data_IF_413086337531
#
_entry.id   IF_413086337531
#
_cell.length_a   1.000
_cell.length_b   1.000
_cell.length_c   1.000
_cell.angle_alpha   90.00
_cell.angle_beta   90.00
_cell.angle_gamma   90.00
#
_symmetry.space_group_name_H-M   'P 1'
#
loop_
_entity.id
_entity.type
_entity.pdbx_description
1 polymer ?
#
# COMPACT_ATOMS: atom_id res chain seq x y z
N UNK A 1 -13.92 -27.29 -28.82
CA UNK A 1 -12.49 -26.75 -28.39
C UNK A 1 -12.36 -28.02 -27.70
N UNK A 2 -11.02 -28.76 -28.00
CA UNK A 2 -10.59 -29.83 -27.23
C UNK A 2 -9.95 -29.89 -25.54
N UNK A 3 -10.21 -30.62 -24.81
CA UNK A 3 -10.10 -30.32 -23.00
C UNK A 3 -8.32 -30.02 -23.02
N UNK A 4 -8.03 -28.79 -22.56
CA UNK A 4 -7.25 -28.66 -21.86
C UNK A 4 -6.28 -29.76 -21.42
N UNK A 5 -4.69 -30.08 -21.64
CA UNK A 5 -3.94 -30.92 -20.50
C UNK A 5 -3.25 -30.67 -18.87
N UNK A 6 -4.30 -32.04 -18.21
CA UNK A 6 -3.75 -31.31 -16.86
C UNK A 6 -2.79 -32.10 -16.47
N UNK A 7 -1.60 -31.18 -16.19
CA UNK A 7 -0.37 -31.51 -15.44
C UNK A 7 -1.00 -32.67 -14.39
N UNK A 8 0.60 -33.84 -14.57
CA UNK A 8 0.49 -34.85 -13.30
C UNK A 8 1.69 -34.65 -12.62
N UNK A 9 1.77 -35.37 -11.18
CA UNK A 9 2.86 -34.96 -10.68
C UNK A 9 4.22 -35.26 -10.64
N UNK A 10 4.54 -35.57 -11.85
CA UNK A 10 5.72 -36.09 -12.78
C UNK A 10 6.41 -34.96 -13.55
N UNK A 11 5.97 -34.37 -13.73
CA UNK A 11 6.17 -33.30 -15.06
C UNK A 11 7.45 -32.07 -13.78
N UNK A 12 8.64 -31.85 -14.86
CA UNK A 12 9.48 -31.06 -14.02
C UNK A 12 8.66 -29.68 -14.34
N UNK A 13 8.72 -28.71 -13.28
CA UNK A 13 8.79 -27.62 -13.49
C UNK A 13 8.64 -26.19 -14.85
N UNK A 14 7.66 -26.06 -15.15
CA UNK A 14 7.00 -25.23 -16.47
C UNK A 14 8.46 -24.23 -16.33
N UNK A 15 8.90 -24.17 -17.76
CA UNK A 15 10.09 -23.02 -17.99
C UNK A 15 9.38 -21.80 -17.96
N UNK A 16 10.70 -20.73 -17.53
CA UNK A 16 9.97 -18.78 -17.94
C UNK A 16 9.24 -18.86 -18.84
N UNK A 17 10.41 -19.52 -20.37
CA UNK A 17 9.98 -19.17 -21.45
C UNK A 17 8.98 -19.94 -21.60
N UNK A 18 8.54 -21.06 -21.44
CA UNK A 18 7.04 -21.77 -22.27
C UNK A 18 6.01 -20.97 -21.14
N UNK A 19 5.75 -20.48 -19.25
CA UNK A 19 4.95 -19.75 -19.17
C UNK A 19 4.28 -18.18 -19.60
N UNK A 20 5.80 -17.58 -19.82
CA UNK A 20 5.67 -16.22 -20.57
C UNK A 20 4.76 -16.20 -22.31
N UNK A 21 5.30 -17.33 -22.65
CA UNK A 21 5.02 -17.19 -24.17
C UNK A 21 3.28 -18.07 -23.96
N UNK A 22 3.00 -18.91 -23.30
CA UNK A 22 1.57 -18.92 -23.07
C UNK A 22 0.69 -17.75 -22.23
N UNK A 23 1.28 -17.22 -21.43
CA UNK A 23 0.62 -15.53 -20.90
C UNK A 23 0.69 -14.71 -22.29
N UNK A 24 1.52 -14.35 -23.15
CA UNK A 24 1.71 -13.56 -24.31
C UNK A 24 0.15 -13.83 -25.45
N UNK A 25 -0.24 -15.39 -25.24
CA UNK A 25 -0.85 -15.87 -25.96
C UNK A 25 -2.13 -15.44 -26.06
N UNK A 26 -2.38 -15.58 -24.60
CA UNK A 26 -3.61 -15.52 -23.95
C UNK A 26 -4.00 -14.13 -23.82
N UNK A 27 -3.14 -12.92 -23.46
CA UNK A 27 -2.96 -11.30 -23.45
C UNK A 27 -3.40 -11.11 -24.95
N UNK A 28 -2.35 -11.59 -25.89
CA UNK A 28 -2.65 -11.24 -27.45
C UNK A 28 -2.63 -10.04 -27.36
N UNK A 29 -3.55 -9.47 -28.33
CA UNK A 29 -3.56 -7.57 -28.29
C UNK A 29 -3.83 -6.56 -27.46
N UNK A 30 -4.36 -7.19 -26.62
CA UNK A 30 -5.27 -6.40 -25.47
C UNK A 30 -4.04 -5.57 -24.37
N UNK A 31 -5.08 -4.20 -24.65
CA UNK A 31 -3.61 -2.93 -23.69
C UNK A 31 -4.76 -2.54 -22.69
N UNK A 32 -5.57 -3.52 -22.58
CA UNK A 32 -6.79 -3.04 -21.39
C UNK A 32 -5.90 -3.52 -19.51
N UNK A 33 -5.73 -2.83 -19.27
CA UNK A 33 -4.64 -3.54 -17.62
C UNK A 33 -5.77 -4.31 -17.21
N UNK A 34 -7.15 -3.64 -17.19
CA UNK A 34 -7.93 -4.91 -15.99
C UNK A 34 -7.96 -6.23 -16.93
N UNK A 35 -8.26 -6.20 -17.88
CA UNK A 35 -8.01 -7.56 -18.46
C UNK A 35 -6.98 -8.52 -19.01
N UNK A 36 -5.98 -7.56 -18.99
CA UNK A 36 -4.52 -8.32 -18.90
C UNK A 36 -4.52 -9.11 -17.76
N UNK A 37 -4.85 -8.86 -16.17
CA UNK A 37 -5.04 -9.38 -15.59
C UNK A 37 -5.81 -10.52 -14.79
N UNK A 38 -6.92 -10.16 -15.26
CA UNK A 38 -8.11 -11.56 -15.53
C UNK A 38 -7.77 -12.29 -16.23
N UNK A 39 -6.80 -12.36 -16.91
CA UNK A 39 -5.79 -13.51 -18.03
C UNK A 39 -5.06 -13.90 -17.27
N UNK A 40 -4.02 -13.27 -17.06
CA UNK A 40 -3.44 -13.62 -15.93
C UNK A 40 -3.51 -14.32 -14.45
N UNK A 41 -4.69 -13.87 -14.07
CA UNK A 41 -5.43 -14.47 -12.54
C UNK A 41 -5.72 -15.97 -13.20
N UNK A 42 -5.88 -16.54 -14.45
CA UNK A 42 -5.99 -17.98 -15.10
C UNK A 42 -4.46 -18.92 -15.16
N UNK A 43 -3.85 -18.52 -14.92
CA UNK A 43 -2.55 -18.85 -14.58
C UNK A 43 -2.39 -20.15 -13.23
N UNK A 44 -1.17 -21.23 -13.53
CA UNK A 44 -1.38 -21.69 -11.75
C UNK A 44 -0.46 -21.41 -10.39
N UNK A 45 -0.83 -21.38 -9.61
CA UNK A 45 0.69 -20.65 -8.37
C UNK A 45 1.97 -20.96 -8.98
N UNK A 46 1.84 -22.29 -9.69
CA UNK A 46 3.68 -22.28 -10.13
C UNK A 46 3.98 -21.60 -11.42
N UNK A 47 3.32 -21.57 -12.15
CA UNK A 47 2.75 -20.63 -13.50
C UNK A 47 3.47 -19.28 -12.63
N UNK A 48 2.79 -18.89 -11.89
CA UNK A 48 3.01 -17.60 -11.55
C UNK A 48 4.46 -17.41 -10.67
N UNK A 49 5.02 -18.28 -9.81
CA UNK A 49 5.96 -18.18 -9.02
C UNK A 49 6.87 -18.20 -9.88
N UNK A 50 6.96 -19.14 -11.25
CA UNK A 50 7.87 -19.26 -12.22
C UNK A 50 8.25 -17.54 -13.09
N UNK A 51 7.03 -16.96 -12.84
CA UNK A 51 6.93 -15.54 -13.29
C UNK A 51 7.70 -14.46 -12.52
N UNK A 52 7.54 -14.93 -11.84
CA UNK A 52 7.28 -13.72 -9.92
C UNK A 52 9.22 -14.06 -10.07
N UNK A 53 9.78 -15.12 -10.23
CA UNK A 53 11.74 -15.26 -10.01
C UNK A 53 12.56 -14.91 -11.64
N UNK A 54 11.55 -14.96 -12.31
CA UNK A 54 12.36 -14.20 -13.63
C UNK A 54 12.91 -12.84 -13.27
N UNK A 55 12.30 -12.26 -12.29
CA UNK A 55 12.19 -10.68 -12.70
C UNK A 55 13.71 -10.00 -12.73
N UNK A 56 14.94 -10.97 -11.81
CA UNK A 56 16.01 -10.42 -12.11
C UNK A 56 16.86 -11.17 -13.66
N UNK A 57 16.38 -11.84 -14.29
CA UNK A 57 16.66 -12.57 -15.05
C UNK A 57 16.30 -11.78 -16.40
N UNK A 58 14.91 -11.30 -16.31
CA UNK A 58 13.81 -10.58 -17.56
C UNK A 58 13.43 -9.07 -17.44
N UNK A 59 14.51 -8.25 -16.50
CA UNK A 59 13.92 -6.87 -16.24
C UNK A 59 13.25 -6.16 -17.43
N UNK A 60 12.48 -5.58 -17.41
CA UNK A 60 11.17 -4.84 -18.34
C UNK A 60 11.69 -3.91 -18.91
N UNK A 61 12.29 -2.33 -18.01
CA UNK A 61 12.62 -1.58 -18.30
C UNK A 61 14.57 -1.40 -18.47
N UNK A 62 14.47 -1.28 -19.56
CA UNK A 62 16.45 -1.16 -19.79
C UNK A 62 16.90 0.00 -20.39
N UNK A 63 15.81 1.20 -20.73
CA UNK A 63 16.55 2.15 -21.34
C UNK A 63 15.43 3.29 -20.47
N UNK A 64 15.92 4.91 -20.91
CA UNK A 64 14.80 5.87 -20.22
C UNK A 64 13.68 6.51 -20.70
N UNK A 65 13.44 5.84 -21.98
CA UNK A 65 12.66 6.04 -22.65
C UNK A 65 11.36 5.15 -21.91
N UNK A 66 11.95 3.87 -22.10
CA UNK A 66 10.42 2.89 -21.60
C UNK A 66 10.55 3.35 -20.20
N UNK A 67 11.02 3.66 -19.44
CA UNK A 67 11.03 4.05 -17.83
C UNK A 67 9.90 5.78 -17.89
N UNK A 68 10.59 6.44 -18.88
CA UNK A 68 9.10 7.94 -19.08
C UNK A 68 8.00 7.22 -19.61
N UNK A 69 7.64 5.98 -20.20
CA UNK A 69 6.50 6.21 -21.05
C UNK A 69 5.84 4.82 -19.74
N UNK A 70 6.45 3.87 -19.08
CA UNK A 70 6.52 3.35 -18.37
C UNK A 70 5.44 4.18 -17.08
N UNK A 71 6.21 5.59 -16.65
CA UNK A 71 5.53 6.70 -15.73
C UNK A 71 4.40 7.24 -16.23
N UNK A 72 4.59 7.72 -17.30
CA UNK A 72 2.86 7.78 -17.84
C UNK A 72 2.12 6.93 -17.90
N UNK A 73 2.13 5.68 -18.27
CA UNK A 73 1.31 4.66 -18.20
C UNK A 73 0.97 4.41 -16.80
N UNK A 74 1.29 4.08 -15.71
CA UNK A 74 1.20 4.21 -14.34
C UNK A 74 0.23 5.02 -14.10
N UNK A 75 0.73 6.92 -14.60
CA UNK A 75 0.14 7.84 -14.09
C UNK A 75 -1.39 7.75 -14.74
N UNK A 76 -1.49 7.47 -16.25
CA UNK A 76 -2.85 6.89 -16.87
C UNK A 76 -3.52 6.17 -16.42
N UNK A 77 -3.09 5.03 -15.67
CA UNK A 77 -3.76 4.18 -15.27
C UNK A 77 -4.44 4.63 -14.05
N UNK A 78 -3.87 5.16 -13.17
CA UNK A 78 -4.49 5.76 -12.53
C UNK A 78 -5.93 6.66 -12.14
N UNK A 79 -5.35 7.69 -13.13
CA UNK A 79 -6.08 8.20 -13.62
C UNK A 79 -7.31 8.42 -14.35
N UNK A 80 -7.18 7.15 -14.90
CA UNK A 80 -8.81 6.34 -15.60
C UNK A 80 -9.64 6.04 -14.47
N UNK A 81 -10.85 6.09 -15.40
CA UNK A 81 -11.91 5.02 -14.28
C UNK A 81 -11.71 4.19 -13.47
N UNK A 82 -11.22 2.92 -14.27
CA UNK A 82 -10.90 1.70 -13.44
C UNK A 82 -9.67 2.17 -11.93
N UNK A 83 -8.37 2.65 -12.66
CA UNK A 83 -8.06 3.38 -11.45
C UNK A 83 -8.40 3.54 -10.65
N UNK A 84 -9.48 4.68 -10.62
CA UNK A 84 -9.98 5.77 -9.61
C UNK A 84 -11.12 4.30 -8.60
N UNK A 85 -11.76 3.95 -9.27
CA UNK A 85 -12.12 2.65 -8.92
C UNK A 85 -11.63 1.85 -7.51
N UNK A 86 -10.84 1.63 -8.41
CA UNK A 86 -9.28 0.36 -7.50
C UNK A 86 -8.67 1.14 -6.25
N UNK A 87 -8.67 2.63 -6.71
CA UNK A 87 -8.23 3.41 -5.44
C UNK A 87 -9.62 4.08 -4.40
N UNK A 88 -10.60 3.53 -4.48
CA UNK A 88 -11.89 3.86 -4.00
C UNK A 88 -12.00 2.58 -2.86
N UNK A 89 -11.73 1.11 -3.58
CA UNK A 89 -11.88 -0.29 -2.81
C UNK A 89 -10.77 -0.28 -2.20
N UNK A 90 -9.52 0.39 -2.10
CA UNK A 90 -8.73 0.64 -1.53
C UNK A 90 -8.69 1.48 -0.44
N UNK A 91 -9.39 2.46 0.12
CA UNK A 91 -9.51 3.03 0.53
C UNK A 91 -10.18 2.83 1.44
N UNK A 92 -11.51 1.81 0.79
CA UNK A 92 -12.42 0.80 2.15
C UNK A 92 -11.84 -0.15 3.05
N UNK A 93 -11.23 -0.64 2.00
CA UNK A 93 -10.18 -1.58 2.93
C UNK A 93 -9.13 -1.36 3.71
N UNK A 94 -8.45 -0.13 3.52
CA UNK A 94 -7.71 0.45 4.87
C UNK A 94 -8.80 1.21 5.89
N UNK A 95 -9.99 1.15 5.84
CA UNK A 95 -10.96 1.66 7.07
C UNK A 95 -11.11 0.41 7.37
N UNK A 96 -11.43 -0.76 6.84
CA UNK A 96 -11.96 -2.00 6.92
C UNK A 96 -10.45 -2.70 8.18
N UNK A 97 -9.43 -2.23 7.67
CA UNK A 97 -8.58 -2.65 8.39
C UNK A 97 -8.13 -2.14 9.55
N UNK A 98 -8.49 -0.93 10.03
CA UNK A 98 -9.00 0.25 11.12
C UNK A 98 -10.12 -0.05 12.06
N UNK A 99 -11.17 -1.03 11.43
CA UNK A 99 -12.08 -1.51 12.31
C UNK A 99 -12.03 -2.95 13.13
N UNK A 100 -10.93 -4.00 11.90
CA UNK A 100 -10.17 -4.98 12.16
C UNK A 100 -9.44 -4.67 13.70
N UNK A 101 -8.51 -3.75 13.35
CA UNK A 101 -7.79 -3.46 14.96
C UNK A 101 -8.57 -3.18 16.19
N UNK A 102 -9.45 -2.36 15.94
CA UNK A 102 -10.32 -1.62 17.19
C UNK A 102 -11.15 -2.76 17.66
N UNK A 103 -11.83 -3.45 16.71
CA UNK A 103 -12.15 -5.14 17.52
C UNK A 103 -11.35 -5.76 18.25
N UNK A 104 -9.84 -6.28 17.79
CA UNK A 104 -8.83 -6.87 18.60
C UNK A 104 -8.64 -6.24 19.47
N UNK A 105 -8.70 -4.81 19.70
CA UNK A 105 -8.72 -4.47 21.22
C UNK A 105 -9.43 -4.17 21.87
N UNK A 106 -11.01 -4.15 21.32
CA UNK A 106 -11.61 -4.39 22.45
C UNK A 106 -12.10 -5.79 22.73
N UNK A 107 -11.38 -6.62 22.07
CA UNK A 107 -11.70 -8.58 22.48
C UNK A 107 -10.73 -8.66 23.49
N UNK A 108 -9.29 -7.85 23.46
CA UNK A 108 -8.45 -8.03 24.49
C UNK A 108 -8.35 -7.41 25.72
N UNK A 109 -8.73 -6.46 25.71
CA UNK A 109 -9.40 -5.55 26.82
C UNK A 109 -10.64 -6.57 27.88
N UNK A 110 -11.73 -7.29 26.68
CA UNK A 110 -12.64 -8.12 27.69
C UNK A 110 -11.81 -9.21 28.44
N UNK A 111 -10.81 -10.15 27.47
CA UNK A 111 -9.91 -11.06 28.18
C UNK A 111 -9.03 -10.88 28.83
N UNK A 112 -8.37 -9.54 29.05
CA UNK A 112 -7.52 -8.94 30.26
C UNK A 112 -8.15 -8.92 31.29
N UNK A 113 -9.16 -8.05 30.96
CA UNK A 113 -9.96 -7.86 32.36
C UNK A 113 -10.47 -8.95 33.22
N UNK A 114 -10.62 -10.21 32.54
CA UNK A 114 -11.35 -11.44 33.33
C UNK A 114 -9.60 -12.06 33.96
N UNK A 115 -8.72 -12.01 33.10
CA UNK A 115 -7.17 -12.45 33.67
C UNK A 115 -6.77 -11.32 35.18
N UNK A 116 -6.92 -10.43 35.17
CA UNK A 116 -6.31 -9.09 35.60
C UNK A 116 -7.59 -9.02 37.04
N UNK A 117 -8.74 -9.77 37.15
CA UNK A 117 -9.85 -9.92 38.34
C UNK A 117 -9.38 -11.13 38.32
N UNK A 118 -8.32 -12.23 38.43
CA UNK A 118 -8.00 -13.57 39.04
C UNK A 118 -6.14 -13.20 39.33
N UNK A 119 -5.92 -12.11 38.67
CA UNK A 119 -4.17 -12.24 39.00
C UNK A 119 -3.54 -10.60 39.27
N UNK A 120 -4.35 -9.79 39.34
CA UNK A 120 -4.45 -8.20 39.84
C UNK A 120 -3.30 -8.10 39.19
N UNK A 121 -3.39 -8.21 37.72
CA UNK A 121 -2.09 -7.77 36.82
C UNK A 121 -2.08 -6.20 36.25
N UNK A 122 -3.15 -5.64 36.28
CA UNK A 122 -3.24 -3.94 35.72
C UNK A 122 -3.19 -4.09 33.89
N UNK A 123 -3.11 -5.23 33.64
CA UNK A 123 -2.37 -5.05 31.89
C UNK A 123 -3.36 -4.70 31.44
N UNK A 124 -5.22 -4.76 31.82
CA UNK A 124 -6.53 -4.18 30.92
C UNK A 124 -5.82 -2.94 31.04
N UNK A 125 -5.94 -1.84 32.03
CA UNK A 125 -5.81 -0.51 32.15
C UNK A 125 -4.24 0.03 30.78
N UNK A 126 -3.88 -0.77 31.35
CA UNK A 126 -2.29 -0.28 30.58
C UNK A 126 -2.70 -0.77 28.37
N UNK A 127 -3.34 -1.59 28.33
CA UNK A 127 -3.89 -1.71 26.97
C UNK A 127 -5.21 -0.50 26.41
N UNK A 128 -5.50 -0.32 27.69
CA UNK A 128 -7.16 0.87 27.11
C UNK A 128 -6.14 2.23 26.90
N UNK A 129 -5.17 2.54 27.73
CA UNK A 129 -4.19 3.54 27.14
C UNK A 129 -3.27 3.59 25.69
N UNK A 130 -3.25 2.38 25.41
CA UNK A 130 -2.40 2.42 24.66
C UNK A 130 -3.39 2.21 23.05
N UNK A 131 -4.61 1.37 23.42
CA UNK A 131 -6.69 1.87 22.47
C UNK A 131 -6.37 3.58 22.30
N UNK A 132 -6.59 4.14 23.39
CA UNK A 132 -6.91 5.70 23.41
C UNK A 132 -5.77 6.15 22.64
N UNK A 133 -4.38 5.90 22.74
CA UNK A 133 -3.71 6.48 21.74
C UNK A 133 -3.37 6.23 19.84
N UNK A 134 -4.03 4.99 20.19
CA UNK A 134 -4.61 4.61 18.63
C UNK A 134 -5.75 5.50 18.12
N UNK A 135 -6.80 5.31 18.48
CA UNK A 135 -7.85 6.13 18.15
C UNK A 135 -7.30 7.94 18.41
N UNK A 136 -6.68 8.55 18.70
CA UNK A 136 -6.45 9.31 19.13
C UNK A 136 -5.78 10.06 17.40
N UNK A 137 -4.63 8.84 17.35
CA UNK A 137 -3.65 8.57 15.78
C UNK A 137 -4.81 8.38 14.81
N UNK A 138 -6.25 7.46 14.87
CA UNK A 138 -6.79 7.80 13.56
C UNK A 138 -7.16 8.76 13.45
N UNK A 139 -8.16 9.26 14.14
CA UNK A 139 -8.81 10.67 14.53
C UNK A 139 -7.86 11.52 13.69
N UNK A 140 -6.76 11.69 13.28
CA UNK A 140 -5.64 12.79 13.74
C UNK A 140 -5.22 12.48 12.00
N UNK A 141 -5.12 11.49 11.86
CA UNK A 141 -4.89 11.23 10.18
C UNK A 141 -5.70 10.86 9.49
N UNK A 142 -7.63 10.78 9.83
CA UNK A 142 -8.29 11.09 9.07
C UNK A 142 -8.64 12.71 8.71
N UNK A 143 -8.02 13.70 9.37
CA UNK A 143 -8.38 14.53 9.05
C UNK A 143 -7.31 15.05 8.09
N UNK A 144 -6.28 15.11 8.59
CA UNK A 144 -4.58 14.95 7.38
C UNK A 144 -4.90 14.43 6.06
N UNK A 145 -5.62 13.16 5.83
CA UNK A 145 -6.24 13.00 5.11
C UNK A 145 -7.03 13.56 4.06
N UNK A 146 -8.01 14.16 5.09
CA UNK A 146 -8.93 15.18 4.05
C UNK A 146 -8.16 16.48 3.51
N UNK A 147 -7.35 16.80 4.13
CA UNK A 147 -6.98 18.35 4.14
C UNK A 147 -5.92 17.76 2.93
N UNK A 148 -4.78 16.94 3.31
CA UNK A 148 -3.74 16.64 1.89
C UNK A 148 -4.59 16.28 0.36
N UNK A 149 -5.72 15.58 0.92
CA UNK A 149 -6.55 14.70 -0.21
C UNK A 149 -7.00 16.13 -1.34
N UNK A 150 -7.97 17.22 -0.47
CA UNK A 150 -8.00 18.57 -1.05
C UNK A 150 -7.00 19.08 -1.51
N UNK A 151 -5.64 19.24 -1.03
CA UNK A 151 -4.78 19.67 -1.36
C UNK A 151 -4.31 19.51 -2.86
N UNK A 152 -4.20 18.00 -2.91
CA UNK A 152 -3.52 17.58 -4.22
C UNK A 152 -4.33 17.83 -5.41
N UNK A 153 -5.71 17.80 -4.92
CA UNK A 153 -6.74 17.63 -6.20
C UNK A 153 -7.33 19.29 -6.78
N UNK A 154 -7.05 20.08 -5.59
CA UNK A 154 -6.45 21.40 -6.08
C UNK A 154 -5.15 21.68 -7.03
N UNK A 155 -3.77 20.78 -6.59
CA UNK A 155 -2.94 20.72 -7.57
C UNK A 155 -2.72 20.32 -9.18
N UNK A 156 -3.40 19.47 -9.25
CA UNK A 156 -3.77 18.89 -10.37
C UNK A 156 -4.45 19.79 -11.51
N UNK A 157 -5.83 19.88 -10.84
CA UNK A 157 -7.32 20.75 -11.13
C UNK A 157 -6.77 21.93 -11.39
N UNK A 158 -6.26 22.67 -10.91
CA UNK A 158 -5.82 24.38 -10.42
C UNK A 158 -4.99 24.57 -10.93
N UNK A 159 -3.76 24.97 -9.93
CA UNK A 159 -2.35 25.26 -9.77
C UNK A 159 -1.20 24.80 -10.74
N UNK A 160 -1.04 23.62 -11.53
CA UNK A 160 -0.69 23.35 -12.65
C UNK A 160 -1.14 24.15 -13.81
N UNK A 161 -2.66 24.04 -13.88
CA UNK A 161 -3.41 24.91 -15.46
C UNK A 161 -3.04 26.23 -14.92
N UNK A 162 -3.11 26.98 -13.73
CA UNK A 162 -2.80 28.65 -13.58
C UNK A 162 -1.07 28.73 -13.67
N UNK A 163 -0.40 27.83 -13.40
CA UNK A 163 1.19 28.26 -13.50
C UNK A 163 1.43 27.99 -15.09
N UNK A 164 0.95 27.07 -15.58
CA UNK A 164 0.91 27.05 -17.49
C UNK A 164 0.27 28.20 -18.26
N UNK A 165 -0.68 28.91 -17.90
CA UNK A 165 -1.71 29.93 -18.50
C UNK A 165 -0.81 31.00 -18.70
N UNK A 166 -0.03 31.70 -19.89
CA UNK A 166 0.64 33.19 -20.04
C UNK A 166 -0.19 34.23 -19.95
N UNK A 167 -1.57 33.80 -20.29
CA UNK A 167 -2.23 35.01 -20.01
C UNK A 167 -2.61 35.59 -18.67
N UNK A 168 -1.25 34.77 -17.63
CA UNK A 168 -1.24 35.73 -16.27
C UNK A 168 0.47 35.95 -16.11
N UNK A 169 0.65 36.64 -15.90
CA UNK A 169 2.09 37.27 -15.77
C UNK A 169 2.96 36.31 -14.82
N UNK A 170 4.13 36.22 -15.00
CA UNK A 170 4.89 35.19 -14.27
C UNK A 170 5.03 35.32 -12.77
N UNK A 171 4.93 36.24 -12.15
CA UNK A 171 4.73 37.14 -10.98
C UNK A 171 3.38 36.63 -10.19
N UNK A 172 1.95 36.55 -10.83
CA UNK A 172 1.00 36.41 -10.26
C UNK A 172 0.96 34.36 -10.42
N UNK A 173 1.59 34.01 -11.19
CA UNK A 173 1.76 32.66 -11.41
C UNK A 173 2.90 31.94 -10.22
N UNK A 174 3.92 32.86 -9.81
CA UNK A 174 4.67 32.74 -8.58
C UNK A 174 4.01 33.04 -7.55
N UNK A 175 3.29 34.14 -7.30
CA UNK A 175 2.68 34.22 -6.23
C UNK A 175 1.37 33.27 -5.81
N UNK A 176 1.00 32.09 -7.14
CA UNK A 176 0.33 31.39 -6.65
C UNK A 176 0.78 30.22 -6.04
N UNK A 177 1.72 29.74 -6.65
CA UNK A 177 2.43 28.14 -6.29
C UNK A 177 3.10 28.59 -4.74
N UNK A 178 3.56 29.80 -4.85
CA UNK A 178 4.14 30.07 -3.20
C UNK A 178 3.66 30.09 -2.26
N UNK A 179 2.31 30.49 -2.33
CA UNK A 179 0.65 30.16 -1.14
C UNK A 179 0.29 28.73 -1.52
N UNK A 180 0.77 28.00 -2.25
CA UNK A 180 0.33 26.70 -2.31
C UNK A 180 1.17 25.82 -1.68
N UNK A 181 2.60 25.88 -1.50
CA UNK A 181 3.94 25.69 -1.13
C UNK A 181 3.61 25.74 0.04
N UNK A 182 3.15 27.60 0.84
CA UNK A 182 3.60 27.80 2.08
C UNK A 182 2.31 26.85 2.83
N UNK A 183 0.82 26.75 2.20
CA UNK A 183 -0.07 25.73 3.03
C UNK A 183 0.33 24.38 3.16
N UNK A 184 1.07 23.85 2.47
CA UNK A 184 1.38 22.70 2.35
C UNK A 184 2.47 22.03 3.28
N UNK A 185 3.10 23.52 4.21
CA UNK A 185 4.00 23.28 5.14
C UNK A 185 3.03 23.02 6.61
N UNK A 186 1.81 22.89 6.70
CA UNK A 186 1.33 22.46 8.26
C UNK A 186 0.89 21.17 7.91
N UNK A 187 0.60 20.23 6.65
CA UNK A 187 0.32 19.17 6.78
C UNK A 187 2.03 18.68 6.90
N UNK A 188 3.37 18.95 6.24
CA UNK A 188 4.42 18.37 7.15
C UNK A 188 4.35 18.15 8.98
N UNK A 189 3.84 19.23 9.36
CA UNK A 189 4.14 19.09 10.74
C UNK A 189 3.18 18.00 11.56
N UNK A 190 1.78 17.86 10.68
CA UNK A 190 1.10 17.01 11.34
C UNK A 190 1.21 15.80 10.81
N UNK A 191 1.92 15.60 9.48
CA UNK A 191 2.48 13.86 9.33
C UNK A 191 3.54 13.38 10.20
N UNK A 192 4.51 14.34 10.21
CA UNK A 192 5.53 14.00 11.34
C UNK A 192 5.18 13.83 12.68
N UNK A 193 3.97 14.49 13.11
CA UNK A 193 3.32 14.64 14.42
C UNK A 193 3.09 12.79 14.33
N UNK A 194 2.02 12.77 13.54
CA UNK A 194 1.14 11.12 13.67
C UNK A 194 2.20 10.70 13.39
N UNK A 195 3.42 10.13 12.24
CA UNK A 195 4.17 9.25 12.30
C UNK A 195 5.07 9.18 13.87
N UNK A 196 5.65 10.00 14.58
CA UNK A 196 6.28 9.69 15.80
C UNK A 196 5.29 9.43 16.89
N UNK A 197 3.84 9.67 17.04
CA UNK A 197 2.95 8.75 17.79
C UNK A 197 2.64 7.50 17.32
N UNK A 198 2.82 7.44 16.26
CA UNK A 198 2.83 5.91 16.06
C UNK A 198 3.46 5.12 16.67
N UNK A 199 5.16 5.48 16.11
CA UNK A 199 6.06 5.13 16.63
C UNK A 199 6.24 4.32 17.69
N UNK A 200 5.80 5.43 18.49
CA UNK A 200 5.90 5.61 20.04
C UNK A 200 4.45 4.37 20.73
N UNK A 201 3.72 4.56 19.43
CA UNK A 201 2.61 3.61 20.40
C UNK A 201 3.50 1.85 19.61
N UNK A 202 3.89 1.99 18.64
CA UNK A 202 4.60 1.00 18.25
C UNK A 202 5.33 0.16 19.55
N UNK A 203 6.24 1.18 19.86
CA UNK A 203 7.00 0.89 20.90
C UNK A 203 6.64 0.40 22.20
N UNK A 204 5.14 1.36 22.51
CA UNK A 204 4.93 0.61 23.67
C UNK A 204 4.00 -0.51 23.73
N UNK A 205 3.70 -0.58 22.66
CA UNK A 205 2.91 -2.06 22.65
C UNK A 205 3.33 -3.20 22.38
N UNK A 206 4.99 -3.04 21.69
CA UNK A 206 6.11 -4.14 21.81
C UNK A 206 6.16 -4.19 23.23
N UNK A 207 6.69 -3.26 24.40
CA UNK A 207 6.73 -3.51 25.72
C UNK A 207 5.95 -4.00 26.38
N UNK A 208 4.75 -3.32 26.30
CA UNK A 208 3.89 -4.41 26.30
C UNK A 208 3.59 -5.85 26.32
N UNK A 209 3.45 -6.14 24.95
CA UNK A 209 3.36 -7.47 24.01
C UNK A 209 4.73 -8.50 25.51
N UNK A 210 5.89 -7.61 25.46
CA UNK A 210 6.79 -8.51 26.19
C UNK A 210 6.35 -8.46 27.41
N UNK A 211 5.62 -7.85 28.24
CA UNK A 211 5.79 -7.66 29.84
C UNK A 211 4.63 -8.94 29.98
N UNK A 212 3.55 -9.23 28.87
CA UNK A 212 2.81 -10.05 29.01
C UNK A 212 2.79 -11.20 28.92
N UNK A 213 3.71 -11.70 27.76
CA UNK A 213 4.63 -12.78 27.46
C UNK A 213 5.40 -13.34 28.60
N UNK A 214 6.42 -12.39 29.24
CA UNK A 214 7.23 -12.85 30.58
C UNK A 214 6.11 -13.31 31.34
N UNK A 215 5.19 -12.42 32.13
CA UNK A 215 4.18 -12.93 32.69
C UNK A 215 3.21 -14.13 32.67
N UNK A 216 2.63 -14.36 31.17
CA UNK A 216 2.11 -15.47 30.63
C UNK A 216 3.33 -16.72 30.47
N UNK A 217 4.06 -16.57 30.28
CA UNK A 217 5.14 -17.95 30.09
C UNK A 217 5.24 -18.88 31.94
N UNK A 218 5.36 -17.98 32.68
CA UNK A 218 4.84 -18.59 34.16
C UNK A 218 4.02 -18.97 34.61
N UNK A 219 3.22 -18.79 33.62
CA UNK A 219 1.30 -19.83 34.06
C UNK A 219 0.88 -20.47 32.75
N UNK A 220 1.33 -20.68 31.88
CA UNK A 220 1.17 -21.72 30.82
C UNK A 220 2.13 -22.36 30.63
N UNK A 221 2.01 -23.97 30.66
CA UNK A 221 2.44 -25.01 30.43
C UNK A 221 2.34 -25.11 28.55
N UNK A 222 3.23 -26.09 28.46
CA UNK A 222 3.35 -26.13 27.21
C UNK A 222 2.65 -26.42 25.89
N UNK A 223 3.06 -25.06 24.63
CA UNK A 223 2.44 -24.30 24.14
C UNK A 223 1.92 -26.06 22.97
N UNK A 224 0.41 -25.80 22.22
CA UNK A 224 0.67 -26.83 21.16
C UNK A 224 0.71 -26.81 20.06
N UNK A 225 1.82 -27.81 19.45
CA UNK A 225 2.41 -27.91 17.76
C UNK A 225 1.62 -26.94 17.19
N UNK A 226 0.74 -27.36 16.83
CA UNK A 226 0.03 -26.93 15.32
C UNK A 226 -0.36 -25.23 15.74
N UNK A 227 -0.22 -24.88 16.57
CA UNK A 227 -0.21 -22.82 16.52
C UNK A 227 1.29 -22.51 16.20
N UNK A 228 2.41 -23.05 17.03
CA UNK A 228 3.46 -22.74 16.40
C UNK A 228 4.22 -23.09 15.30
N UNK A 229 3.50 -24.14 14.23
CA UNK A 229 3.62 -23.96 12.82
C UNK A 229 2.93 -22.76 12.34
N UNK A 230 1.72 -22.49 12.58
CA UNK A 230 0.45 -21.49 12.08
C UNK A 230 1.73 -20.00 12.24
N UNK A 231 2.30 -20.03 13.38
CA UNK A 231 2.74 -18.62 13.61
C UNK A 231 3.97 -18.41 12.52
N UNK A 232 4.94 -19.86 12.81
CA UNK A 232 5.99 -19.89 12.03
C UNK A 232 5.57 -19.48 10.24
N UNK A 233 4.56 -20.29 9.86
CA UNK A 233 3.88 -19.81 8.49
C UNK A 233 3.55 -18.54 8.06
N UNK A 234 2.81 -17.91 8.86
CA UNK A 234 2.61 -16.49 8.85
C UNK A 234 4.07 -15.83 9.04
N UNK A 235 4.93 -16.09 9.51
CA UNK A 235 6.11 -15.27 9.74
C UNK A 235 6.66 -15.47 8.17
N UNK A 236 6.92 -16.74 7.88
CA UNK A 236 7.63 -17.04 6.49
C UNK A 236 6.83 -16.41 5.30
N UNK A 237 5.50 -16.37 4.99
CA UNK A 237 4.23 -15.94 4.31
C UNK A 237 4.54 -14.54 4.32
N UNK A 238 4.73 -13.26 5.59
CA UNK A 238 5.04 -12.18 5.24
C UNK A 238 6.14 -11.87 5.38
N UNK A 239 7.49 -12.20 5.30
CA UNK A 239 8.73 -12.40 4.72
C UNK A 239 8.64 -12.21 3.31
N UNK A 240 8.22 -13.72 2.87
CA UNK A 240 7.89 -13.43 1.12
C UNK A 240 7.10 -12.50 0.72
N UNK A 241 6.04 -11.69 1.31
CA UNK A 241 4.99 -10.67 0.93
C UNK A 241 6.04 -9.48 0.66
N UNK A 242 7.27 -9.76 1.95
CA UNK A 242 7.90 -7.99 1.77
C UNK A 242 8.94 -8.10 0.68
N UNK A 243 9.61 -9.19 0.42
CA UNK A 243 10.61 -9.47 -0.62
C UNK A 243 9.78 -9.20 -1.61
N UNK A 244 8.58 -9.71 -2.41
CA UNK A 244 8.23 -9.47 -3.41
C UNK A 244 7.77 -7.33 -3.17
N UNK A 245 7.35 -7.33 -1.97
CA UNK A 245 7.08 -5.29 -2.35
C UNK A 245 8.21 -4.48 -2.31
N UNK A 246 9.69 -5.51 -1.75
CA UNK A 246 10.52 -4.63 -1.98
C UNK A 246 11.03 -4.73 -3.54
N UNK A 247 11.24 -6.22 -4.16
CA UNK A 247 11.34 -6.05 -5.45
C UNK A 247 10.15 -5.30 -6.64
N UNK A 248 8.98 -5.14 -6.17
CA UNK A 248 8.37 -3.90 -6.98
C UNK A 248 8.83 -2.80 -6.59
N UNK A 249 9.29 -2.51 -5.64
CA UNK A 249 9.48 -0.99 -5.31
C UNK A 249 10.48 -0.64 -5.77
N UNK A 250 11.66 -1.55 -5.93
CA UNK A 250 13.00 -1.61 -7.11
C UNK A 250 12.30 -1.43 -8.63
N UNK A 251 11.69 -2.07 -8.68
CA UNK A 251 10.93 -1.38 -10.30
C UNK A 251 10.38 -0.35 -10.30
N UNK A 252 9.88 0.79 -9.09
CA UNK A 252 9.27 1.99 -9.26
C UNK A 252 10.76 2.63 -9.18
N UNK A 253 11.85 2.83 -8.66
CA UNK A 253 13.23 3.56 -8.25
C UNK A 253 14.45 3.13 -9.15
N UNK A 254 14.29 2.38 -10.26
CA UNK A 254 14.87 2.71 -11.80
C UNK A 254 14.46 3.20 -12.45
N UNK A 255 13.18 3.80 -12.53
CA UNK A 255 12.48 4.41 -13.58
C UNK A 255 13.46 6.04 -13.81
N UNK A 256 14.39 6.58 -13.17
CA UNK A 256 15.33 7.76 -13.48
C UNK A 256 14.54 9.07 -13.54
N UNK A 257 13.33 9.03 -13.68
CA UNK A 257 12.63 10.38 -13.67
C UNK A 257 11.86 10.49 -12.03
N UNK A 258 12.42 11.78 -11.48
CA UNK A 258 12.10 12.17 -10.18
C UNK A 258 10.41 12.47 -10.41
N UNK A 259 9.54 11.59 -10.36
CA UNK A 259 7.76 11.71 -10.48
C UNK A 259 7.77 11.07 -9.50
N UNK A 260 6.33 11.95 -9.06
CA UNK A 260 5.03 11.04 -8.09
C UNK A 260 4.86 9.71 -7.72
N UNK A 261 5.52 8.92 -8.65
CA UNK A 261 5.15 7.29 -8.34
C UNK A 261 5.37 6.86 -7.14
N UNK A 262 6.48 7.10 -6.27
CA UNK A 262 6.78 6.44 -4.56
C UNK A 262 5.54 6.95 -3.90
N UNK A 263 4.39 7.92 -3.81
CA UNK A 263 3.11 7.37 -3.18
C UNK A 263 2.13 6.72 -3.34
N UNK A 264 2.19 6.52 -5.13
CA UNK A 264 1.54 5.64 -5.81
C UNK A 264 1.58 4.20 -5.24
N UNK A 265 3.20 3.79 -5.64
CA UNK A 265 3.51 2.32 -5.09
C UNK A 265 3.39 2.21 -3.66
N UNK A 266 3.74 3.36 -2.61
CA UNK A 266 3.14 2.99 -1.59
C UNK A 266 1.99 2.42 -1.16
N UNK A 267 0.91 3.06 -1.30
CA UNK A 267 -0.93 3.13 -1.67
C UNK A 267 -0.52 1.36 -2.24
N UNK A 268 -0.16 1.08 -3.57
CA UNK A 268 0.08 0.20 -4.15
C UNK A 268 0.52 -1.08 -3.36
N UNK A 269 1.44 -1.40 -2.54
CA UNK A 269 1.57 -2.23 -0.95
C UNK A 269 0.94 -2.87 0.04
N UNK A 270 -0.74 -1.17 0.16
CA UNK A 270 -1.24 -1.48 1.10
C UNK A 270 -2.26 -2.10 -0.21
N UNK A 271 -2.47 -2.15 -1.13
CA UNK A 271 -3.35 -2.75 -2.07
C UNK A 271 -2.67 -3.49 -3.07
N UNK A 272 -2.68 -5.16 -2.95
CA UNK A 272 -2.23 -5.70 -3.87
C UNK A 272 -2.88 -5.76 -5.56
N UNK A 273 -4.49 -5.47 -5.14
CA UNK A 273 -5.04 -5.35 -6.79
C UNK A 273 -5.39 -3.81 -7.19
N UNK A 274 -4.95 -2.93 -6.57
CA UNK A 274 -4.30 -1.68 -7.35
C UNK A 274 -2.53 -1.42 -7.66
N UNK A 275 -1.66 -2.13 -7.23
CA UNK A 275 -0.11 -2.42 -7.33
C UNK A 275 -0.27 -3.60 -9.04
N UNK A 276 -0.86 -4.34 -9.25
CA UNK A 276 -0.93 -5.47 -10.06
C UNK A 276 -1.19 -4.40 -11.62
N UNK A 277 -2.27 -3.68 -11.13
CA UNK A 277 -2.81 -3.01 -12.50
C UNK A 277 -2.04 -1.85 -12.59
N UNK A 278 -1.23 -0.72 -11.69
CA UNK A 278 -0.78 -0.06 -12.47
C UNK A 278 0.44 -0.14 -12.74
N UNK A 279 1.19 -1.24 -12.05
CA UNK A 279 2.43 -2.03 -12.90
C UNK A 279 2.27 -2.52 -14.38
N UNK A 280 0.96 -3.01 -14.70
CA UNK A 280 0.54 -3.75 -16.09
C UNK A 280 0.41 -2.59 -17.22
N UNK A 281 -0.37 -1.49 -16.31
CA UNK A 281 -0.43 -0.42 -17.01
C UNK A 281 0.41 0.44 -17.53
N UNK A 282 1.65 0.68 -17.12
CA UNK A 282 2.89 1.35 -16.97
C UNK A 282 3.48 0.15 -17.67
N UNK A 283 3.95 -0.66 -17.86
CA UNK A 283 3.97 -1.68 -18.84
C UNK A 283 3.94 -1.57 -20.52
N UNK A 284 2.48 -1.16 -20.54
CA UNK A 284 1.44 -1.35 -21.73
C UNK A 284 2.11 0.09 -22.22
N UNK A 285 2.39 1.02 -21.48
CA UNK A 285 2.48 2.12 -22.06
C UNK A 285 3.83 2.47 -22.75
N UNK A 286 4.83 1.70 -21.99
CA UNK A 286 6.03 0.99 -22.64
C UNK A 286 6.45 0.12 -23.66
N UNK A 287 4.95 -0.58 -23.79
CA UNK A 287 5.25 -1.49 -24.85
C UNK A 287 6.02 -2.66 -24.53
N UNK A 288 6.39 -3.05 -23.31
CA UNK A 288 7.39 -3.66 -22.98
C UNK A 288 6.40 -5.47 -22.36
N UNK A 289 7.30 -6.75 -22.35
CA UNK A 289 6.47 -7.93 -21.89
C UNK A 289 6.05 -7.84 -20.67
N UNK A 290 5.38 -8.27 -20.43
CA UNK A 290 4.72 -8.21 -18.80
C UNK A 290 4.35 -9.45 -17.90
N UNK A 291 5.48 -10.46 -18.37
CA UNK A 291 4.94 -11.61 -17.83
C UNK A 291 6.19 -11.90 -16.14
N UNK A 292 7.23 -11.43 -15.97
CA UNK A 292 7.85 -10.90 -15.00
C UNK A 292 7.01 -10.67 -14.07
N UNK A 293 6.77 -9.30 -14.08
CA UNK A 293 5.74 -8.08 -13.69
C UNK A 293 4.48 -8.60 -13.27
N UNK A 294 3.66 -9.22 -14.22
CA UNK A 294 2.29 -9.31 -13.70
C UNK A 294 2.88 -11.28 -12.78
N UNK A 295 3.73 -11.77 -12.39
CA UNK A 295 4.07 -12.87 -12.01
C UNK A 295 4.25 -12.13 -10.70
N UNK A 296 5.20 -11.20 -10.20
CA UNK A 296 4.99 -10.60 -8.76
C UNK A 296 3.69 -9.72 -8.40
N UNK A 297 3.27 -9.17 -9.31
CA UNK A 297 1.74 -8.57 -8.91
C UNK A 297 1.01 -9.79 -8.52
N UNK A 298 0.74 -11.11 -8.84
CA UNK A 298 -0.22 -11.81 -8.71
C UNK A 298 0.10 -12.63 -7.60
N UNK A 299 1.41 -12.70 -7.34
CA UNK A 299 2.16 -13.66 -5.84
C UNK A 299 2.07 -12.68 -4.96
N UNK A 300 2.19 -11.55 -4.93
CA UNK A 300 1.98 -10.79 -3.54
C UNK A 300 0.58 -10.89 -3.48
N UNK A 301 -0.59 -11.06 -4.18
CA UNK A 301 -2.06 -11.20 -3.97
C UNK A 301 -2.59 -12.42 -3.52
N UNK A 302 -2.17 -13.45 -4.08
CA UNK A 302 -2.05 -14.75 -3.33
C UNK A 302 -1.95 -15.06 -1.99
N UNK A 303 -0.65 -14.33 -1.94
CA UNK A 303 0.05 -14.19 -0.54
C UNK A 303 -0.43 -13.60 0.76
N UNK A 304 -1.20 -12.14 -0.10
CA UNK A 304 -2.03 -11.76 0.92
C UNK A 304 -3.12 -12.42 1.42
N UNK A 305 -4.01 -12.73 0.63
CA UNK A 305 -5.08 -14.11 0.82
C UNK A 305 -4.93 -15.23 1.72
N UNK A 306 -3.71 -16.02 1.96
CA UNK A 306 -3.07 -16.94 1.90
C UNK A 306 -3.22 -16.25 3.38
N UNK A 307 -2.40 -15.49 3.59
CA UNK A 307 -2.14 -14.63 5.18
C UNK A 307 -3.67 -14.50 5.90
N UNK A 308 -4.93 -14.33 5.24
CA UNK A 308 -6.12 -14.01 5.69
C UNK A 308 -6.50 -14.97 6.14
N UNK A 309 -6.47 -16.43 5.23
CA UNK A 309 -6.86 -17.20 5.62
C UNK A 309 -6.58 -18.81 6.60
N UNK A 310 -5.31 -18.42 6.89
CA UNK A 310 -4.51 -18.65 7.72
C UNK A 310 -4.61 -18.24 8.83
N UNK A 311 -5.21 -16.60 9.23
CA UNK A 311 -5.39 -16.09 10.35
C UNK A 311 -6.46 -15.97 10.65
N UNK A 312 -7.58 -16.16 9.76
CA UNK A 312 -9.09 -17.07 10.07
C UNK A 312 -8.97 -18.26 10.92
N UNK A 313 -8.20 -18.97 10.04
CA UNK A 313 -7.73 -20.60 10.63
C UNK A 313 -7.29 -20.68 11.97
N UNK A 314 -6.51 -19.71 12.48
CA UNK A 314 -5.90 -19.57 13.62
C UNK A 314 -6.74 -18.90 14.74
N UNK A 315 -7.11 -17.61 14.16
CA UNK A 315 -8.22 -17.54 15.57
C UNK A 315 -9.41 -18.67 15.55
N UNK A 316 -9.76 -19.64 14.51
CA UNK A 316 -10.58 -20.67 15.02
C UNK A 316 -10.07 -21.57 16.24
N UNK A 317 -9.20 -22.44 15.89
CA UNK A 317 -8.07 -23.09 16.46
C UNK A 317 -7.80 -22.85 17.61
N UNK A 318 -7.70 -21.26 18.53
CA UNK A 318 -7.76 -20.33 19.61
C UNK A 318 -8.66 -20.42 20.51
N UNK A 319 -10.32 -20.53 19.74
CA UNK A 319 -11.41 -20.83 20.15
C UNK A 319 -11.36 -21.70 21.57
N UNK A 320 -10.26 -22.67 21.69
CA UNK A 320 -10.33 -23.99 22.32
C UNK A 320 -8.98 -23.95 23.58
N UNK A 321 -8.73 -22.67 23.65
CA UNK A 321 -7.32 -22.67 24.28
C UNK A 321 -7.55 -21.60 26.02
N UNK A 322 -7.08 -21.84 26.54
CA UNK A 322 -7.06 -21.10 27.86
C UNK A 322 -6.83 -19.66 27.72
N UNK A 323 -7.20 -18.78 28.65
CA UNK A 323 -7.65 -17.85 28.13
C UNK A 323 -6.36 -16.59 28.57
N UNK A 324 -5.28 -16.98 28.90
CA UNK A 324 -3.90 -16.30 28.93
C UNK A 324 -3.27 -16.79 27.63
N UNK A 325 -3.24 -17.70 27.53
CA UNK A 325 -2.69 -18.29 25.89
C UNK A 325 -3.41 -17.34 24.81
N UNK A 326 -4.62 -17.04 24.67
CA UNK A 326 -5.26 -16.51 23.46
C UNK A 326 -5.25 -15.21 24.00
N UNK A 327 -5.48 -14.68 24.91
CA UNK A 327 -4.93 -13.25 25.14
C UNK A 327 -3.08 -12.65 24.23
N UNK A 328 -2.28 -13.78 24.49
CA UNK A 328 -0.71 -14.06 24.53
C UNK A 328 -1.14 -13.75 22.65
N UNK A 329 -1.40 -14.56 22.46
CA UNK A 329 -1.56 -14.93 20.29
C UNK A 329 -2.33 -13.52 19.88
N UNK A 330 -3.87 -13.59 20.13
CA UNK A 330 -3.98 -12.27 19.99
C UNK A 330 -3.04 -10.68 19.83
N UNK A 331 -2.41 -10.54 21.18
CA UNK A 331 -1.52 -9.73 21.36
C UNK A 331 -0.46 -9.55 20.25
N UNK A 332 0.25 -10.57 20.16
CA UNK A 332 1.53 -10.69 19.00
C UNK A 332 0.82 -10.55 17.54
N UNK A 333 0.07 -11.24 17.37
CA UNK A 333 -0.85 -11.22 15.97
C UNK A 333 -1.14 -9.23 15.78
N UNK A 334 -1.91 -9.00 16.84
CA UNK A 334 -2.18 -7.46 16.64
C UNK A 334 -0.87 -6.13 16.20
N UNK A 335 0.27 -7.10 17.35
CA UNK A 335 1.66 -6.19 17.00
C UNK A 335 2.68 -6.47 15.60
N UNK A 336 2.67 -7.86 15.27
CA UNK A 336 3.31 -8.40 14.09
C UNK A 336 2.29 -7.92 12.71
N UNK A 337 1.54 -7.93 12.85
CA UNK A 337 0.71 -8.26 11.53
C UNK A 337 0.22 -6.40 11.38
N UNK A 338 -1.10 -6.27 11.93
CA UNK A 338 -1.98 -4.88 12.17
C UNK A 338 -1.47 -3.89 12.36
N UNK A 339 -0.92 -3.75 13.42
CA UNK A 339 0.47 -2.66 13.46
C UNK A 339 1.02 -2.07 12.59
N UNK A 340 1.82 -3.20 11.65
CA UNK A 340 2.98 -2.46 10.84
C UNK A 340 1.95 -2.29 9.21
N UNK A 341 0.61 -3.14 8.93
CA UNK A 341 0.26 -2.73 7.82
C UNK A 341 -0.91 -1.32 7.72
N UNK A 342 -1.16 -0.56 9.30
CA UNK A 342 -1.90 0.54 9.65
C UNK A 342 -0.30 2.04 9.62
N UNK A 343 0.49 1.39 9.76
CA UNK A 343 1.85 1.68 9.60
C UNK A 343 2.26 2.46 8.05
N UNK A 344 1.78 1.56 6.73
CA UNK A 344 1.97 1.62 6.11
C UNK A 344 1.15 2.49 5.41
N UNK A 345 -0.10 2.53 6.11
CA UNK A 345 -1.52 3.73 5.57
C UNK A 345 -1.56 4.94 6.09
N UNK A 346 -0.38 4.86 7.40
CA UNK A 346 0.15 6.15 7.34
C UNK A 346 1.35 7.09 6.86
N UNK A 347 2.19 5.96 6.25
CA UNK A 347 3.49 6.25 5.33
C UNK A 347 2.84 7.01 4.12
N UNK A 348 1.82 6.82 3.41
CA UNK A 348 0.97 7.10 2.13
C UNK A 348 0.46 8.49 2.28
N UNK A 349 0.28 9.05 3.87
CA UNK A 349 -0.13 10.45 3.82
C UNK A 349 1.15 11.54 3.75
N UNK A 350 2.10 11.41 4.34
CA UNK A 350 3.75 11.45 4.44
C UNK A 350 3.89 11.63 3.20
N UNK A 351 4.34 10.20 2.80
CA UNK A 351 4.63 11.11 1.06
C UNK A 351 4.09 11.25 0.08
N UNK A 352 2.73 11.16 0.43
CA UNK A 352 1.67 11.92 -0.88
C UNK A 352 2.00 13.27 -0.40
N UNK A 353 1.93 14.17 0.74
CA UNK A 353 2.01 15.71 0.65
C UNK A 353 3.44 15.89 0.17
N UNK A 354 4.92 15.21 0.67
CA UNK A 354 6.09 15.68 0.32
C UNK A 354 6.43 15.59 -1.39
N UNK A 355 5.61 14.50 -2.02
CA UNK A 355 5.91 14.20 -3.20
C UNK A 355 5.07 15.93 -4.09
N UNK A 356 3.57 15.95 -3.51
CA UNK A 356 3.75 17.48 -4.16
C UNK A 356 3.88 18.26 -3.82
N UNK A 357 4.44 18.52 -2.49
CA UNK A 357 5.40 20.01 -2.54
C UNK A 357 6.37 19.97 -3.40
N UNK A 358 6.93 18.86 -3.41
CA UNK A 358 8.31 18.86 -4.37
C UNK A 358 8.27 19.42 -5.92
N UNK A 359 6.82 18.60 -6.57
CA UNK A 359 6.44 19.37 -7.99
C UNK A 359 6.24 20.33 -7.75
N UNK A 360 5.20 21.02 -7.10
CA UNK A 360 4.98 22.36 -6.87
C UNK A 360 6.50 23.50 -6.52
N UNK A 361 7.57 23.10 -5.83
CA UNK A 361 8.56 23.83 -6.01
C UNK A 361 9.36 23.98 -7.06
N UNK A 362 9.95 22.79 -8.00
CA UNK A 362 9.83 22.16 -9.23
C UNK A 362 8.93 23.41 -10.50
N UNK A 363 7.67 23.65 -10.37
CA UNK A 363 7.07 24.82 -10.84
C UNK A 363 7.46 25.73 -10.23
N UNK A 364 7.63 25.94 -9.21
CA UNK A 364 7.99 27.76 -9.01
C UNK A 364 9.49 27.63 -9.36
N UNK A 365 10.86 26.83 -9.10
CA UNK A 365 11.75 26.94 -9.97
C UNK A 365 12.16 27.20 -11.47
N UNK A 366 10.70 26.58 -11.97
CA UNK A 366 10.83 26.71 -13.01
C UNK A 366 9.99 28.19 -13.60
N UNK A 367 9.48 28.85 -13.06
CA UNK A 367 8.73 29.76 -13.53
C UNK A 367 9.99 31.07 -12.99
N UNK A 368 10.57 31.13 -11.95
CA UNK A 368 11.74 31.61 -11.45
C UNK A 368 12.89 32.07 -12.80
N UNK A 369 12.86 30.85 -13.88
CA UNK A 369 13.97 31.01 -14.58
C UNK A 369 13.33 31.03 -15.97
N UNK A 370 12.45 31.75 -15.80
CA UNK A 370 11.30 32.49 -16.81
C UNK A 370 10.67 31.85 -17.43
N UNK A 371 10.31 30.80 -17.02
CA UNK A 371 9.11 29.74 -17.75
C UNK A 371 9.61 29.25 -18.99
N UNK A 372 10.67 28.75 -19.49
CA UNK A 372 10.86 28.30 -20.97
C UNK A 372 10.47 26.79 -20.67
N UNK A 373 9.32 26.87 -21.98
CA UNK A 373 8.55 25.48 -22.22
C UNK A 373 9.30 24.01 -22.16
N UNK A 374 10.91 24.27 -23.22
CA UNK A 374 11.85 23.52 -22.81
C UNK A 374 12.09 23.10 -21.58
N UNK A 375 12.06 23.68 -20.70
CA UNK A 375 12.37 23.34 -18.85
C UNK A 375 11.49 22.92 -18.43
N UNK A 376 10.33 23.03 -19.15
CA UNK A 376 8.50 23.09 -18.46
C UNK A 376 8.75 21.62 -17.50
N UNK A 377 8.57 21.53 -16.07
CA UNK A 377 8.45 20.17 -15.25
C UNK A 377 7.69 19.12 -15.90
N UNK A 378 8.76 18.14 -15.61
CA UNK A 378 8.32 16.63 -16.32
C UNK A 378 6.56 16.28 -15.93
N UNK A 379 6.09 16.62 -14.36
CA UNK A 379 4.92 15.93 -13.78
C UNK A 379 3.84 17.00 -14.11
N UNK A 380 4.23 18.71 -14.83
CA UNK A 380 3.41 19.20 -15.39
C UNK A 380 2.85 18.96 -16.57
N UNK A 381 4.01 18.61 -17.42
CA UNK A 381 3.63 18.01 -18.85
C UNK A 381 3.03 16.54 -18.73
N UNK A 382 2.91 16.09 -17.96
CA UNK A 382 2.52 14.85 -17.84
C UNK A 382 0.71 14.90 -17.81
N UNK A 383 0.63 15.95 -16.85
CA UNK A 383 -0.57 16.61 -16.34
C UNK A 383 -1.41 17.15 -17.15
N UNK A 384 -0.60 18.24 -18.23
CA UNK A 384 -1.12 19.23 -19.18
C UNK A 384 -1.79 18.46 -20.46
N UNK A 385 -0.62 17.57 -20.99
CA UNK A 385 -0.56 16.54 -21.96
C UNK A 385 -1.46 15.36 -22.07
N UNK A 386 -0.61 14.99 -21.27
CA UNK A 386 -0.99 13.42 -20.65
C UNK A 386 -2.60 12.56 -20.05
N UNK A 387 -3.11 14.08 -19.61
CA UNK A 387 -4.42 13.53 -18.30
C UNK A 387 -4.35 12.52 -17.17
N UNK A 388 -2.42 12.98 -16.93
CA UNK A 388 -2.32 12.25 -15.71
C UNK A 388 -2.70 13.32 -14.67
N UNK A 389 -3.28 12.62 -13.36
CA UNK A 389 -4.04 13.35 -12.49
C UNK A 389 -3.76 12.46 -11.34
N UNK A 390 -2.38 12.26 -10.85
CA UNK A 390 -1.84 11.44 -9.83
C UNK A 390 -2.34 11.65 -8.41
N UNK A 391 -2.43 13.27 -7.85
CA UNK A 391 -2.53 13.64 -6.95
C UNK A 391 -4.20 13.46 -7.08
N UNK A 392 -4.95 14.31 -8.12
CA UNK A 392 -6.31 13.83 -8.08
C UNK A 392 -6.83 12.79 -7.85
N UNK A 393 -6.28 11.52 -8.26
CA UNK A 393 -6.51 9.86 -8.46
C UNK A 393 -6.47 9.96 -7.09
N UNK A 394 -5.33 9.84 -6.40
CA UNK A 394 -4.89 9.43 -5.06
C UNK A 394 -5.62 10.33 -3.70
N UNK A 395 -6.34 11.38 -3.86
CA UNK A 395 -7.36 12.29 -3.20
C UNK A 395 -8.73 10.93 -2.74
N UNK A 396 -9.26 10.15 -4.17
CA UNK A 396 -10.43 9.37 -3.80
C UNK A 396 -10.05 8.81 -2.32
N UNK A 397 -8.23 7.64 -2.56
CA UNK A 397 -7.99 6.88 -1.79
C UNK A 397 -8.06 7.28 -0.17
N UNK A 398 -7.64 8.62 -0.02
CA UNK A 398 -7.76 9.38 1.34
C UNK A 398 -9.34 9.68 1.76
N UNK A 399 -9.92 10.24 0.60
CA UNK A 399 -11.75 10.54 1.06
C UNK A 399 -12.37 9.17 1.55
N UNK A 400 -11.82 8.46 0.93
CA UNK A 400 -13.10 6.85 1.49
C UNK A 400 -12.22 6.49 2.83
N UNK A 401 -10.99 6.80 2.85
CA UNK A 401 -10.13 5.98 4.17
C UNK A 401 -10.95 7.32 5.20
N UNK A 402 -10.91 8.70 5.23
CA UNK A 402 -11.50 9.30 5.71
C UNK A 402 -13.03 9.49 6.28
N UNK A 403 -13.78 8.56 5.30
CA UNK A 403 -14.95 8.55 5.53
C UNK A 403 -14.71 7.37 6.26
N UNK A 404 -14.48 6.38 5.90
CA UNK A 404 -14.84 5.25 6.49
C UNK A 404 -14.14 5.24 8.29
N UNK A 405 -12.88 5.88 8.35
CA UNK A 405 -12.64 5.59 9.84
C UNK A 405 -13.84 6.90 10.53
N UNK A 406 -14.27 8.12 9.63
CA UNK A 406 -15.75 8.64 10.49
C UNK A 406 -16.75 7.71 10.60
N UNK A 407 -17.08 6.53 9.81
CA UNK A 407 -18.00 5.88 10.18
C UNK A 407 -18.09 4.97 11.35
N UNK A 408 -16.83 5.05 12.11
CA UNK A 408 -16.49 3.69 13.23
C UNK A 408 -16.61 4.77 14.27
N UNK A 409 -16.34 6.05 14.48
CA UNK A 409 -16.82 7.38 15.38
C UNK A 409 -15.55 8.18 16.02
N UNK A 410 -14.91 7.83 15.05
CA UNK A 410 -13.50 8.53 15.66
C UNK A 410 -12.81 9.82 14.96
#
# INVERSE_FOLDING_TARGET
MPPLPAYTADASPPSYDEVAQKLQDLIGGNTDPAKVLDIANTLSTEEINTLADGLDTHYPLQDDKQKADFTVGVGQTLSSEEGQARLKLAGNAASEAVKKIDNIFIQLQLKLAQIDQIYESGFQKTLIGIQDTFKAILRDSRYLAVDIGQHGEQFDKIIIKFCANTDYTVDERRTRIAKFISDAREFENSAKDIQQRYSDLTASFQAFISSFSGWAKDKEGELTTQIKDLEKELEDLNKTLNDIKAAQTALGSVAGVVIPISSILIASQVFPGLNALILVGGLIAAGLALSAVIGLAIAASRLQNEIDEKTAEKRKLEEQLEQIRNAREELQYLGLTSLPEFKSCVQVLSEYWQTTSRDAQLIQTWLEKGADYADQPEYMKMNLEKAVNTYASMSVYLYEYAAGVQSYGY
#
